data_IF_694186414645
#
_entry.id   IF_694186414645
#
_cell.length_a   1.000
_cell.length_b   1.000
_cell.length_c   1.000
_cell.angle_alpha   90.00
_cell.angle_beta   90.00
_cell.angle_gamma   90.00
#
_symmetry.space_group_name_H-M   'P 1'
#
loop_
_entity.id
_entity.type
_entity.pdbx_description
1 polymer ?
#
# COMPACT_ATOMS: atom_id res chain seq x y z
N UNK A 1 50.88 -42.89 40.65
CA UNK A 1 50.67 -41.70 40.97
C UNK A 1 50.53 -40.96 39.79
N UNK A 2 49.50 -40.81 38.58
CA UNK A 2 49.14 -39.77 37.68
C UNK A 2 47.98 -39.84 36.53
N UNK A 3 46.83 -40.28 37.45
CA UNK A 3 45.88 -40.41 36.77
C UNK A 3 44.88 -38.69 36.43
N UNK A 4 45.01 -38.16 37.71
CA UNK A 4 44.40 -37.13 37.86
C UNK A 4 44.75 -36.09 36.86
N UNK A 5 46.56 -35.89 36.70
CA UNK A 5 47.26 -35.58 35.45
C UNK A 5 46.34 -35.77 34.24
N UNK A 6 46.09 -36.73 33.96
CA UNK A 6 45.59 -37.28 32.82
C UNK A 6 44.20 -36.81 32.67
N UNK A 7 43.62 -36.95 33.45
CA UNK A 7 41.87 -36.42 33.57
C UNK A 7 42.00 -35.02 33.04
N UNK A 8 42.99 -34.33 33.82
CA UNK A 8 42.92 -32.73 33.37
C UNK A 8 43.31 -32.27 31.85
N UNK A 9 44.12 -32.74 31.10
CA UNK A 9 44.68 -32.93 30.08
C UNK A 9 43.68 -33.72 29.14
N UNK A 10 42.75 -34.65 29.49
CA UNK A 10 41.85 -35.17 28.88
C UNK A 10 40.75 -34.14 28.54
N UNK A 11 40.50 -33.40 29.94
CA UNK A 11 39.25 -32.37 29.72
C UNK A 11 39.53 -31.19 29.08
N UNK A 12 40.29 -30.72 29.05
CA UNK A 12 41.50 -29.62 28.41
C UNK A 12 41.10 -30.12 27.42
N UNK A 13 41.51 -31.17 26.42
CA UNK A 13 41.54 -31.31 24.93
C UNK A 13 39.76 -31.50 24.25
N UNK A 14 38.79 -31.64 25.16
CA UNK A 14 37.45 -31.85 24.91
C UNK A 14 37.26 -29.96 24.63
N UNK A 15 37.26 -29.50 25.77
CA UNK A 15 36.58 -27.81 25.75
C UNK A 15 37.53 -27.42 24.66
N UNK A 16 38.89 -27.82 24.29
CA UNK A 16 39.21 -27.05 23.25
C UNK A 16 38.89 -27.21 22.06
N UNK A 17 38.64 -28.79 21.54
CA UNK A 17 37.25 -29.41 20.44
C UNK A 17 36.28 -28.87 20.14
N UNK A 18 35.54 -28.53 21.85
CA UNK A 18 34.35 -27.57 21.54
C UNK A 18 34.24 -26.50 20.94
N UNK A 19 35.65 -25.61 21.63
CA UNK A 19 35.51 -24.43 21.14
C UNK A 19 35.99 -24.40 19.17
N UNK A 20 36.62 -24.75 18.97
CA UNK A 20 37.00 -24.76 17.89
C UNK A 20 35.95 -25.21 16.96
N UNK A 21 35.10 -26.24 17.15
CA UNK A 21 33.71 -26.66 16.19
C UNK A 21 32.92 -25.55 16.43
N UNK A 22 32.43 -24.50 17.69
CA UNK A 22 32.10 -23.41 17.69
C UNK A 22 32.51 -22.71 16.76
N UNK A 23 33.72 -22.26 16.33
CA UNK A 23 34.83 -21.36 15.69
C UNK A 23 34.24 -21.65 14.48
N UNK A 24 34.72 -22.86 13.87
CA UNK A 24 33.97 -23.21 12.29
C UNK A 24 32.70 -23.33 12.06
N UNK A 25 31.47 -23.53 13.42
CA UNK A 25 30.23 -23.03 13.22
C UNK A 25 29.60 -21.54 12.72
N UNK A 26 30.84 -20.47 13.49
CA UNK A 26 30.48 -19.18 13.59
C UNK A 26 31.19 -18.59 11.78
N UNK A 27 31.84 -19.15 11.39
CA UNK A 27 32.91 -18.89 10.40
C UNK A 27 32.06 -19.21 9.16
N UNK A 28 31.08 -20.55 9.12
CA UNK A 28 30.54 -20.88 7.79
C UNK A 28 29.61 -19.61 7.52
N UNK A 29 29.52 -19.16 6.83
CA UNK A 29 28.76 -18.25 6.16
C UNK A 29 27.08 -18.73 6.71
N UNK A 30 26.46 -18.37 7.93
CA UNK A 30 25.28 -18.27 8.06
C UNK A 30 24.03 -17.92 6.26
N UNK A 31 24.22 -19.18 5.43
CA UNK A 31 22.93 -19.00 5.13
C UNK A 31 21.41 -18.89 5.97
N UNK A 32 21.52 -17.53 6.41
CA UNK A 32 20.17 -17.28 6.36
C UNK A 32 20.01 -17.19 4.90
N UNK A 33 19.48 -18.32 4.55
CA UNK A 33 18.66 -18.28 3.63
C UNK A 33 17.66 -17.54 3.75
N UNK A 34 17.46 -15.74 3.16
CA UNK A 34 16.25 -14.90 3.12
C UNK A 34 15.30 -16.12 2.34
N UNK A 35 14.55 -16.25 3.30
CA UNK A 35 13.45 -17.32 2.95
C UNK A 35 12.87 -16.52 1.68
N UNK A 36 13.56 -17.87 0.53
CA UNK A 36 13.51 -17.42 -0.81
C UNK A 36 11.47 -18.12 -0.71
N UNK A 37 11.06 -16.42 -0.42
CA UNK A 37 9.33 -16.78 -0.54
C UNK A 37 9.21 -17.95 -1.92
N UNK A 38 8.49 -19.05 -1.68
CA UNK A 38 8.03 -19.51 -2.99
C UNK A 38 7.70 -19.08 -3.47
N UNK A 39 8.35 -18.67 -4.63
CA UNK A 39 7.54 -17.95 -6.01
C UNK A 39 6.58 -18.69 -5.71
N UNK A 40 5.25 -18.53 -6.17
CA UNK A 40 4.13 -19.41 -6.22
C UNK A 40 4.19 -19.02 -7.41
N UNK A 41 3.75 -19.77 -8.46
CA UNK A 41 4.00 -19.87 -10.08
C UNK A 41 2.92 -18.51 -10.22
N UNK A 42 2.50 -17.80 -9.40
CA UNK A 42 1.54 -16.73 -10.00
C UNK A 42 2.19 -15.91 -11.17
N UNK A 43 1.00 -15.79 -12.22
CA UNK A 43 0.93 -15.29 -13.01
C UNK A 43 0.75 -13.97 -13.50
N UNK A 44 1.63 -13.11 -13.11
CA UNK A 44 1.91 -11.73 -12.83
C UNK A 44 1.55 -10.94 -14.24
N UNK A 45 0.55 -10.12 -14.48
CA UNK A 45 0.49 -9.41 -15.46
C UNK A 45 0.62 -7.95 -15.49
N UNK A 46 1.99 -7.00 -15.86
CA UNK A 46 2.75 -5.99 -16.14
C UNK A 46 1.47 -4.97 -16.90
N UNK A 47 0.68 -4.27 -16.33
CA UNK A 47 0.33 -3.17 -17.15
C UNK A 47 0.41 -1.66 -17.19
N UNK A 48 0.86 -1.38 -18.45
CA UNK A 48 1.01 0.48 -17.95
C UNK A 48 -0.31 1.16 -18.58
N UNK A 49 0.19 2.14 -17.97
CA UNK A 49 -1.58 3.01 -18.71
C UNK A 49 -1.45 4.79 -18.44
N UNK A 50 -1.90 5.58 -19.11
CA UNK A 50 -1.41 7.32 -19.54
C UNK A 50 -2.75 6.96 -18.36
N UNK A 51 -2.36 8.86 -18.07
CA UNK A 51 -3.03 9.59 -16.66
C UNK A 51 -4.54 9.54 -17.13
N UNK A 52 -4.73 9.75 -19.04
CA UNK A 52 -6.11 10.15 -19.49
C UNK A 52 -6.86 8.73 -19.37
N UNK A 53 -6.24 7.65 -19.65
CA UNK A 53 -6.67 6.49 -20.03
C UNK A 53 -7.32 5.64 -18.06
N UNK A 54 -6.29 6.33 -17.37
CA UNK A 54 -6.65 5.88 -15.57
C UNK A 54 -8.00 7.39 -15.19
N UNK A 55 -7.75 7.74 -15.99
CA UNK A 55 -8.77 9.07 -15.46
C UNK A 55 -10.49 8.67 -16.15
N UNK A 56 -10.32 8.58 -17.11
CA UNK A 56 -11.54 7.63 -17.89
C UNK A 56 -12.03 6.30 -17.27
N UNK A 57 -11.19 5.65 -17.04
CA UNK A 57 -11.51 4.16 -15.81
C UNK A 57 -12.11 4.57 -14.41
N UNK A 58 -11.27 5.28 -13.79
CA UNK A 58 -11.78 5.73 -12.58
C UNK A 58 -13.31 6.67 -12.59
N UNK A 59 -13.57 7.69 -13.56
CA UNK A 59 -14.94 7.77 -13.64
C UNK A 59 -15.84 7.46 -14.09
N UNK A 60 -15.49 6.42 -14.82
CA UNK A 60 -16.80 5.35 -15.28
C UNK A 60 -16.68 4.27 -14.44
N UNK A 61 -16.09 4.04 -13.42
CA UNK A 61 -16.25 3.25 -12.19
C UNK A 61 -17.13 4.47 -10.88
N UNK A 62 -16.61 5.26 -10.74
CA UNK A 62 -17.79 6.09 -9.98
C UNK A 62 -18.98 6.27 -10.47
N UNK A 63 -19.10 6.44 -11.44
CA UNK A 63 -20.72 6.69 -11.94
C UNK A 63 -21.73 5.55 -12.24
N UNK A 64 -20.52 4.52 -11.96
CA UNK A 64 -21.78 2.70 -12.37
C UNK A 64 -21.77 2.20 -10.91
N UNK A 65 -20.90 2.64 -9.92
CA UNK A 65 -20.92 2.40 -8.54
C UNK A 65 -21.40 3.33 -7.26
N UNK A 66 -21.43 4.20 -8.11
CA UNK A 66 -22.44 5.44 -7.41
C UNK A 66 -23.56 5.43 -6.75
N UNK A 67 -23.95 4.53 -5.59
CA UNK A 67 -25.43 4.70 -4.78
C UNK A 67 -26.14 5.84 -5.04
N UNK A 68 -27.56 5.55 -4.88
CA UNK A 68 -28.77 7.21 -5.07
C UNK A 68 -28.30 8.20 -4.39
N UNK A 69 -27.31 7.92 -3.32
CA UNK A 69 -26.88 8.98 -1.90
C UNK A 69 -25.26 9.67 -2.59
N UNK A 70 -24.68 8.69 -3.44
CA UNK A 70 -23.32 9.49 -3.68
C UNK A 70 -23.45 10.87 -4.85
N UNK A 71 -22.67 11.91 -4.55
CA UNK A 71 -22.35 13.25 -5.34
C UNK A 71 -22.37 12.42 -6.54
N UNK A 72 -22.58 13.50 -7.76
CA UNK A 72 -21.61 13.54 -8.94
C UNK A 72 -20.72 13.90 -8.69
N UNK A 73 -19.35 12.82 -8.44
CA UNK A 73 -17.76 12.93 -8.42
C UNK A 73 -17.05 12.80 -10.12
N UNK A 74 -16.15 13.74 -10.51
CA UNK A 74 -15.46 13.49 -11.58
C UNK A 74 -13.62 13.68 -10.42
N UNK A 75 -13.07 12.90 -11.46
CA UNK A 75 -11.52 12.65 -11.07
C UNK A 75 -11.13 13.40 -12.67
N UNK A 76 -9.68 14.19 -11.78
CA UNK A 76 -9.04 14.79 -13.06
C UNK A 76 -8.06 14.37 -12.73
N UNK A 77 -6.71 13.81 -13.37
CA UNK A 77 -5.71 13.24 -12.91
C UNK A 77 -4.72 14.33 -14.11
N UNK A 78 -3.57 14.83 -13.88
CA UNK A 78 -3.01 16.12 -14.39
C UNK A 78 -1.23 15.81 -13.71
N UNK A 79 -1.16 16.58 -12.72
CA UNK A 79 -0.04 16.63 -12.01
C UNK A 79 -0.31 16.29 -10.58
N UNK A 80 -1.25 16.03 -10.04
CA UNK A 80 -2.03 15.96 -8.94
C UNK A 80 -3.21 15.07 -9.18
N UNK A 81 -3.69 14.38 -8.58
CA UNK A 81 -5.04 14.09 -8.46
C UNK A 81 -5.99 14.95 -7.64
N UNK A 82 -7.22 15.53 -8.47
CA UNK A 82 -7.96 16.54 -8.66
C UNK A 82 -9.40 15.51 -8.04
N UNK A 83 -10.36 15.35 -7.06
CA UNK A 83 -11.90 15.39 -7.33
C UNK A 83 -12.63 16.18 -6.98
N UNK A 84 -13.73 16.73 -8.06
CA UNK A 84 -14.85 17.51 -7.65
C UNK A 84 -16.00 16.76 -7.50
N UNK A 85 -16.99 17.42 -6.60
CA UNK A 85 -18.17 16.95 -6.63
C UNK A 85 -19.00 17.74 -5.56
N UNK A 86 -20.17 17.67 -5.70
CA UNK A 86 -21.29 18.37 -5.01
C UNK A 86 -21.27 17.45 -3.63
N UNK A 87 -21.18 18.01 -2.41
CA UNK A 87 -21.13 17.45 -1.19
C UNK A 87 -22.88 17.48 -0.44
N UNK A 88 -23.25 16.99 0.04
CA UNK A 88 -24.27 16.97 1.32
C UNK A 88 -23.40 17.87 2.49
N UNK A 89 -23.35 19.25 2.61
CA UNK A 89 -22.87 19.76 4.14
C UNK A 89 -24.07 20.52 4.72
N UNK A 90 -24.38 19.66 5.74
CA UNK A 90 -25.54 20.35 6.80
C UNK A 90 -26.95 20.01 6.00
N UNK A 91 -27.68 21.20 5.70
CA UNK A 91 -29.06 21.05 5.05
C UNK A 91 -28.58 21.88 3.55
N UNK A 92 -27.36 21.84 3.20
CA UNK A 92 -27.42 22.26 0.83
C UNK A 92 -26.65 21.63 0.60
N UNK A 93 -26.47 21.66 -0.76
CA UNK A 93 -25.70 20.94 -1.65
C UNK A 93 -24.38 22.07 -1.90
N UNK A 94 -23.06 21.49 -1.44
CA UNK A 94 -22.08 22.74 -2.13
C UNK A 94 -20.91 22.16 -2.60
N UNK A 95 -20.46 22.95 -3.64
CA UNK A 95 -19.64 22.30 -4.37
C UNK A 95 -18.20 22.20 -3.48
N UNK A 96 -17.59 20.54 -3.59
CA UNK A 96 -16.31 20.81 -2.85
C UNK A 96 -15.43 20.43 -4.13
N UNK A 97 -14.17 20.94 -3.70
CA UNK A 97 -12.74 20.23 -4.44
C UNK A 97 -11.79 19.98 -3.83
N UNK A 98 -11.12 18.46 -3.95
CA UNK A 98 -9.79 18.59 -2.87
C UNK A 98 -8.65 18.30 -4.05
N UNK A 99 -7.32 18.15 -3.91
CA UNK A 99 -6.26 17.95 -4.70
C UNK A 99 -5.72 16.94 -3.59
N UNK A 100 -4.74 15.54 -4.48
CA UNK A 100 -3.97 14.59 -4.03
C UNK A 100 -2.80 14.68 -4.65
N UNK A 101 -1.71 13.77 -3.91
CA UNK A 101 -0.48 13.42 -4.39
C UNK A 101 -0.40 12.35 -3.79
N UNK A 102 -0.55 11.23 -5.03
CA UNK A 102 -0.47 9.96 -4.71
C UNK A 102 1.36 9.38 -4.86
N UNK A 103 1.24 8.21 -4.01
CA UNK A 103 2.95 7.92 -4.45
C UNK A 103 2.24 6.60 -3.94
N UNK A 104 2.94 5.64 -3.93
CA UNK A 104 3.19 4.48 -4.22
C UNK A 104 3.95 3.62 -2.78
N UNK A 105 3.41 2.77 -2.53
CA UNK A 105 3.84 2.19 -0.91
C UNK A 105 4.75 0.49 -1.22
N UNK A 106 5.74 0.21 -0.18
CA UNK A 106 6.57 -1.05 -0.92
C UNK A 106 6.07 -2.28 -0.85
N UNK A 107 4.64 -2.29 -0.24
CA UNK A 107 3.67 -3.32 -0.19
C UNK A 107 2.64 -3.36 -2.09
N UNK A 108 2.76 -2.20 -2.42
CA UNK A 108 2.06 -1.78 -3.67
C UNK A 108 0.77 -1.23 -3.20
N UNK A 109 0.37 -1.07 -2.28
CA UNK A 109 -0.65 -0.09 -1.96
C UNK A 109 -0.82 1.90 -2.37
N UNK A 110 -1.85 2.22 -2.62
CA UNK A 110 -1.32 3.69 -3.16
C UNK A 110 -1.99 4.58 -1.53
N UNK A 111 -0.85 5.62 -1.71
CA UNK A 111 -1.49 6.64 -0.49
C UNK A 111 -1.69 7.62 -1.28
N UNK A 112 -2.83 8.06 -1.09
CA UNK A 112 -3.44 9.27 -1.01
C UNK A 112 -2.62 10.79 -0.28
N UNK A 113 -2.04 11.62 -0.71
CA UNK A 113 -1.92 12.92 0.55
C UNK A 113 -2.39 13.52 0.09
N UNK A 114 -3.39 14.47 0.99
CA UNK A 114 -4.29 15.53 0.78
C UNK A 114 -3.42 16.63 0.34
N UNK A 115 -3.53 17.49 -0.07
CA UNK A 115 -2.65 18.93 -0.62
C UNK A 115 -3.88 20.06 -0.41
N UNK A 116 -4.72 20.12 -0.77
CA UNK A 116 -5.82 20.99 -0.63
C UNK A 116 -7.09 20.35 -0.79
N UNK A 117 -8.07 21.07 0.07
CA UNK A 117 -9.78 20.81 0.57
C UNK A 117 -10.55 22.22 0.46
N UNK A 118 -11.19 22.84 -0.49
CA UNK A 118 -11.96 23.75 -0.52
C UNK A 118 -13.12 23.76 -0.91
N UNK A 119 -13.88 24.18 -0.20
CA UNK A 119 -15.74 24.08 0.24
C UNK A 119 -16.11 25.39 -0.12
N UNK A 120 -16.58 25.78 -1.29
CA UNK A 120 -16.94 27.39 -1.70
C UNK A 120 -15.68 28.57 -1.36
N UNK A 121 -15.96 29.11 -0.26
CA UNK A 121 -14.87 30.00 0.12
C UNK A 121 -13.90 29.66 1.61
N UNK A 122 -14.82 28.59 2.52
CA UNK A 122 -13.92 27.91 3.84
C UNK A 122 -12.98 27.49 2.99
N UNK A 123 -11.60 27.95 3.93
CA UNK A 123 -10.87 27.40 4.68
C UNK A 123 -11.13 26.08 5.81
N UNK A 124 -11.26 25.29 5.63
CA UNK A 124 -11.80 23.85 6.73
C UNK A 124 -10.37 23.06 7.07
N UNK A 125 -9.51 23.09 8.33
CA UNK A 125 -8.62 21.73 8.31
C UNK A 125 -8.70 20.68 7.91
N UNK A 126 -7.98 20.01 7.42
CA UNK A 126 -7.94 18.84 6.28
C UNK A 126 -8.73 17.36 7.13
N UNK A 127 -8.06 17.51 8.45
CA UNK A 127 -8.51 16.41 9.47
C UNK A 127 -10.01 16.15 9.44
N UNK A 128 -10.32 17.25 9.58
CA UNK A 128 -12.37 17.57 10.23
C UNK A 128 -12.72 16.73 8.75
N UNK A 129 -12.43 17.44 7.52
CA UNK A 129 -12.94 17.11 6.06
C UNK A 129 -12.89 15.23 5.82
N UNK A 130 -11.50 14.82 6.26
CA UNK A 130 -11.48 13.24 6.41
C UNK A 130 -11.90 12.50 7.85
N UNK A 131 -12.53 13.47 8.33
CA UNK A 131 -12.86 12.45 9.61
C UNK A 131 -14.35 12.85 9.00
N UNK A 132 -15.20 13.51 8.41
CA UNK A 132 -16.58 13.70 7.85
C UNK A 132 -16.48 12.83 6.67
N UNK A 133 -15.49 12.26 5.95
CA UNK A 133 -15.42 11.45 4.87
C UNK A 133 -15.80 9.71 5.60
N UNK A 134 -15.09 9.74 6.53
CA UNK A 134 -15.00 8.61 6.99
C UNK A 134 -16.53 8.02 8.07
N UNK A 135 -16.93 8.93 8.30
CA UNK A 135 -18.51 9.02 9.14
C UNK A 135 -19.53 9.23 8.22
N UNK A 136 -19.36 9.61 7.64
CA UNK A 136 -20.74 10.12 6.91
C UNK A 136 -20.81 9.54 5.68
N UNK A 137 -19.38 9.01 4.74
CA UNK A 137 -19.89 8.31 3.52
C UNK A 137 -19.41 7.04 3.52
N UNK A 138 -20.77 5.95 2.72
CA UNK A 138 -19.98 4.36 3.08
C UNK A 138 -18.70 4.57 1.89
N UNK A 139 -17.33 4.22 2.11
CA UNK A 139 -16.23 3.68 1.57
C UNK A 139 -15.95 2.69 1.51
N UNK A 140 -15.74 2.10 -0.19
CA UNK A 140 -15.62 0.31 -0.30
C UNK A 140 -14.22 0.05 1.06
N UNK A 141 -14.15 -1.21 1.70
CA UNK A 141 -13.54 -1.45 2.59
C UNK A 141 -12.29 -1.67 2.28
N UNK A 142 -11.86 -1.68 0.68
CA UNK A 142 -9.97 -0.89 -0.01
C UNK A 142 -9.82 0.56 0.27
N UNK A 143 -10.53 1.37 1.16
CA UNK A 143 -10.63 2.74 0.78
C UNK A 143 -10.54 3.23 2.75
N UNK A 144 -9.27 3.12 2.74
CA UNK A 144 -8.65 3.79 4.47
C UNK A 144 -8.55 5.09 4.89
N UNK A 145 -9.06 5.79 5.09
CA UNK A 145 -9.07 7.25 5.44
C UNK A 145 -8.22 7.28 7.47
N UNK A 146 -7.27 8.35 6.64
CA UNK A 146 -6.82 8.61 8.21
C UNK A 146 -6.60 10.10 8.60
N UNK A 147 -7.44 10.92 9.14
CA UNK A 147 -7.49 12.24 9.66
C UNK A 147 -6.22 12.67 9.82
N UNK A 148 -5.76 12.23 11.00
CA UNK A 148 -4.76 12.47 11.64
C UNK A 148 -3.15 12.40 10.58
N UNK A 149 -2.99 11.53 10.08
CA UNK A 149 -1.87 11.57 8.95
C UNK A 149 -2.37 12.74 7.73
N UNK A 150 -3.63 13.24 7.31
CA UNK A 150 -3.56 13.75 6.23
C UNK A 150 -3.72 12.78 5.15
N UNK A 151 -4.17 11.73 5.34
CA UNK A 151 -3.88 10.78 3.97
C UNK A 151 -5.13 10.01 4.23
N UNK A 152 -5.21 9.49 2.76
CA UNK A 152 -6.14 8.08 2.14
C UNK A 152 -5.33 7.01 1.73
N UNK A 153 -5.25 6.06 2.16
CA UNK A 153 -4.59 4.48 1.85
C UNK A 153 -5.75 3.88 1.08
N UNK A 154 -5.23 3.76 0.00
CA UNK A 154 -6.10 3.25 -0.92
C UNK A 154 -5.28 1.61 -1.42
N UNK A 155 -6.11 0.57 -0.33
CA UNK A 155 -5.06 -0.88 -0.12
C UNK A 155 -5.52 -2.07 -1.33
N UNK A 156 -4.89 -1.65 -2.33
CA UNK A 156 -5.14 -2.86 -3.55
C UNK A 156 -5.06 -4.48 -3.32
N UNK A 157 -4.64 -4.43 -2.50
CA UNK A 157 -4.38 -6.00 -2.09
C UNK A 157 -6.08 -6.19 -1.69
N UNK A 158 -6.70 -5.38 -1.01
CA UNK A 158 -8.04 -5.71 -0.44
C UNK A 158 -9.07 -5.72 -1.20
N UNK A 159 -8.97 -5.09 -2.95
CA UNK A 159 -9.91 -5.12 -4.02
C UNK A 159 -10.52 -6.76 -4.05
N UNK A 160 -12.32 -6.04 -3.69
CA UNK A 160 -12.81 -7.39 -3.77
C UNK A 160 -12.69 -8.20 -5.63
N UNK A 161 -11.60 -9.25 -5.66
CA UNK A 161 -11.18 -9.38 -7.32
C UNK A 161 -11.80 -10.55 -6.75
N UNK A 162 -12.29 -11.27 -8.13
CA UNK A 162 -12.56 -13.29 -8.32
C UNK A 162 -11.75 -13.85 -8.09
N UNK A 163 -11.33 -14.79 -7.71
CA UNK A 163 -10.50 -16.01 -7.32
C UNK A 163 -8.96 -15.72 -6.69
N UNK A 164 -9.36 -14.81 -5.44
CA UNK A 164 -8.02 -14.62 -4.86
C UNK A 164 -6.90 -13.61 -5.57
N UNK A 165 -7.87 -13.05 -6.60
CA UNK A 165 -7.00 -11.99 -7.63
C UNK A 165 -6.88 -10.94 -6.99
N UNK A 166 -5.39 -10.21 -6.71
CA UNK A 166 -5.31 -9.28 -6.52
C UNK A 166 -4.65 -8.25 -7.30
N UNK A 167 -4.44 -6.60 -6.77
CA UNK A 167 -3.27 -5.58 -7.88
C UNK A 167 -2.76 -5.21 -7.12
N UNK A 168 -1.42 -4.85 -7.62
CA UNK A 168 -0.62 -3.97 -6.92
C UNK A 168 -0.13 -2.74 -7.72
N UNK A 169 -0.37 -1.50 -7.18
CA UNK A 169 1.18 -0.44 -7.91
C UNK A 169 1.99 -0.44 -7.97
N UNK A 170 2.84 -0.40 -9.03
CA UNK A 170 4.58 -0.40 -9.34
C UNK A 170 4.78 0.77 -9.27
N UNK A 171 4.48 1.75 -9.77
CA UNK A 171 4.53 2.92 -10.54
C UNK A 171 3.77 3.87 -10.40
N UNK A 172 3.72 5.08 -9.45
CA UNK A 172 3.11 6.08 -10.57
C UNK A 172 3.43 7.17 -10.94
N UNK A 173 3.72 7.81 -11.46
CA UNK A 173 4.69 8.70 -12.16
C UNK A 173 3.91 9.77 -12.90
N UNK A 174 3.04 10.93 -12.40
CA UNK A 174 2.19 11.86 -13.27
C UNK A 174 2.76 12.54 -13.96
N UNK A 175 4.24 12.81 -13.58
CA UNK A 175 5.02 14.14 -14.25
C UNK A 175 5.31 13.40 -15.73
N UNK A 176 5.94 12.46 -16.04
CA UNK A 176 6.12 11.09 -16.80
C UNK A 176 5.02 10.66 -17.81
N UNK A 177 4.13 10.70 -17.02
CA UNK A 177 2.67 10.00 -17.63
C UNK A 177 2.60 8.37 -17.85
N UNK A 178 3.31 8.02 -16.79
CA UNK A 178 4.07 6.83 -16.63
C UNK A 178 3.24 5.88 -15.28
N UNK A 179 2.06 5.18 -15.78
CA UNK A 179 1.89 4.64 -14.70
C UNK A 179 1.43 2.76 -14.71
N UNK A 180 2.17 1.90 -13.92
CA UNK A 180 2.61 1.06 -13.90
C UNK A 180 1.46 -0.25 -12.96
N UNK A 181 1.26 -0.68 -12.73
CA UNK A 181 0.31 -1.76 -11.91
C UNK A 181 0.40 -3.42 -12.50
N UNK A 182 0.73 -4.18 -11.51
CA UNK A 182 1.38 -5.76 -11.10
C UNK A 182 -0.61 -5.93 -11.24
N UNK A 183 -0.56 -7.00 -12.25
CA UNK A 183 -2.14 -8.13 -11.49
C UNK A 183 -1.98 -9.37 -11.25
N UNK A 184 -2.03 -9.79 -10.51
CA UNK A 184 -1.52 -10.95 -10.26
C UNK A 184 -2.97 -12.24 -9.89
N UNK A 185 -2.67 -13.29 -10.73
CA UNK A 185 -3.65 -14.40 -10.54
C UNK A 185 -3.32 -15.95 -9.80
N UNK A 186 -3.73 -16.13 -8.57
CA UNK A 186 -2.96 -16.88 -7.66
C UNK A 186 -3.26 -18.23 -8.64
N UNK A 187 -2.24 -18.92 -8.61
CA UNK A 187 -2.19 -20.80 -9.63
C UNK A 187 -3.38 -21.52 -8.77
N UNK A 188 -3.91 -21.96 -9.16
CA UNK A 188 -4.88 -23.18 -8.69
C UNK A 188 -4.28 -24.28 -8.01
#
# INVERSE_FOLDING_TARGET
MKKWKSLFFVLLSINLLIVLVCGIFMLLPSDQSASKKEVNSEYAFNISSSKESLTSFVNDYLKNQGSSDMPDFHVAIDQDVKVTGAIKAFSSTINANVSFTPSVEDNGDVLLKVDDFSIGQLSIPISFVLSYMGQFYELPDFVHVKPDQKTVEVRLSEMPLTNDMYVKANKIDLENDEIEFSYYHPKQ
#
